data_IF_333512841112
#
_entry.id   IF_333512841112
#
_cell.length_a   1.000
_cell.length_b   1.000
_cell.length_c   1.000
_cell.angle_alpha   90.00
_cell.angle_beta   90.00
_cell.angle_gamma   90.00
#
_symmetry.space_group_name_H-M   'P 1'
#
loop_
_entity.id
_entity.type
_entity.pdbx_description
1 polymer ?
#
# COMPACT_ATOMS: atom_id res chain seq x y z
N UNK A 1 16.36 37.52 -45.44
CA UNK A 1 17.07 36.45 -45.90
C UNK A 1 18.37 35.87 -45.47
N UNK A 2 17.91 34.81 -44.65
CA UNK A 2 19.24 33.86 -44.16
C UNK A 2 18.01 32.27 -43.55
N UNK A 3 18.59 31.46 -44.45
CA UNK A 3 17.88 30.51 -44.60
C UNK A 3 17.81 29.27 -43.55
N UNK A 4 16.47 28.89 -43.13
CA UNK A 4 16.09 27.68 -42.28
C UNK A 4 17.53 26.31 -43.09
N UNK A 5 17.51 25.66 -42.08
CA UNK A 5 17.79 24.28 -42.52
C UNK A 5 16.99 23.39 -41.23
N UNK A 6 16.06 23.19 -42.13
CA UNK A 6 15.68 21.84 -41.37
C UNK A 6 16.30 20.46 -41.95
N UNK A 7 16.67 19.42 -40.98
CA UNK A 7 17.17 18.31 -41.03
C UNK A 7 15.97 16.98 -40.71
N UNK A 8 15.26 16.66 -41.85
CA UNK A 8 14.19 16.03 -41.56
C UNK A 8 14.87 14.38 -41.91
N UNK A 9 14.39 13.46 -40.15
CA UNK A 9 14.60 11.97 -40.56
C UNK A 9 13.29 11.54 -40.35
N UNK A 10 12.51 11.44 -41.36
CA UNK A 10 11.34 10.33 -41.11
C UNK A 10 11.68 8.40 -40.68
N UNK A 11 11.40 7.96 -39.74
CA UNK A 11 11.85 6.66 -39.87
C UNK A 11 9.92 6.35 -40.51
N UNK A 12 9.56 5.71 -41.61
CA UNK A 12 8.32 4.99 -41.90
C UNK A 12 8.32 3.80 -40.94
N UNK A 13 6.94 3.71 -40.42
CA UNK A 13 6.39 2.95 -39.66
C UNK A 13 5.57 1.97 -40.30
N UNK A 14 6.31 0.84 -41.04
CA UNK A 14 4.92 -0.22 -41.71
C UNK A 14 3.48 -0.66 -40.73
N UNK A 15 2.92 0.04 -41.31
CA UNK A 15 1.06 -0.09 -40.47
C UNK A 15 0.86 -1.96 -40.75
N UNK A 16 1.21 -2.84 -40.13
CA UNK A 16 0.29 -4.24 -40.08
C UNK A 16 -1.24 -3.90 -40.10
N UNK A 17 -1.95 -4.41 -40.80
CA UNK A 17 -3.02 -4.35 -40.73
C UNK A 17 -3.92 -5.47 -40.36
N UNK A 18 -4.01 -6.15 -39.13
CA UNK A 18 -4.98 -6.92 -38.59
C UNK A 18 -6.70 -7.09 -39.18
N UNK A 19 -6.90 -7.78 -40.11
CA UNK A 19 -8.58 -8.36 -40.26
C UNK A 19 -8.85 -9.47 -39.36
N UNK A 20 -9.50 -9.14 -38.26
CA UNK A 20 -10.04 -10.60 -37.60
C UNK A 20 -11.67 -10.83 -38.04
N UNK A 21 -11.40 -12.30 -38.09
CA UNK A 21 -12.96 -12.36 -38.47
C UNK A 21 -13.35 -13.16 -36.90
N UNK A 22 -14.14 -13.36 -36.69
CA UNK A 22 -14.25 -14.17 -35.02
C UNK A 22 -13.22 -14.36 -33.79
N UNK A 23 -12.89 -15.35 -33.12
CA UNK A 23 -12.14 -15.55 -32.17
C UNK A 23 -10.54 -15.96 -32.46
N UNK A 24 -10.21 -15.42 -33.72
CA UNK A 24 -9.15 -16.34 -34.42
C UNK A 24 -8.23 -15.01 -35.00
N UNK A 25 -7.45 -13.97 -34.31
CA UNK A 25 -6.78 -13.01 -35.45
C UNK A 25 -5.42 -13.46 -35.79
N UNK A 26 -5.39 -13.65 -37.31
CA UNK A 26 -4.07 -13.78 -38.22
C UNK A 26 -3.12 -12.41 -38.63
N UNK A 27 -2.15 -11.91 -38.35
CA UNK A 27 -0.87 -11.20 -38.82
C UNK A 27 -0.61 -12.03 -40.13
N UNK A 28 -0.97 -11.27 -41.04
CA UNK A 28 -0.01 -11.42 -42.54
C UNK A 28 1.12 -10.26 -42.19
N UNK A 29 2.09 -11.19 -42.85
CA UNK A 29 3.27 -10.66 -42.58
C UNK A 29 3.40 -10.23 -44.75
N UNK A 30 4.09 -9.41 -45.00
CA UNK A 30 4.28 -9.41 -46.42
C UNK A 30 5.69 -9.32 -46.50
N UNK A 31 6.65 -10.44 -46.99
CA UNK A 31 7.50 -10.78 -46.59
C UNK A 31 8.27 -11.31 -48.91
N UNK A 32 8.96 -10.39 -48.74
CA UNK A 32 9.77 -10.86 -50.31
C UNK A 32 10.52 -11.61 -50.77
N UNK A 33 10.39 -12.60 -51.67
CA UNK A 33 11.25 -13.65 -52.21
C UNK A 33 12.73 -13.23 -51.51
N UNK A 34 12.95 -14.51 -50.90
CA UNK A 34 14.38 -15.29 -51.60
C UNK A 34 14.56 -16.60 -51.13
N UNK A 35 14.04 -17.99 -51.30
CA UNK A 35 14.34 -19.31 -50.92
C UNK A 35 14.96 -19.43 -49.67
N UNK A 36 13.98 -19.53 -48.88
CA UNK A 36 14.49 -21.00 -47.79
C UNK A 36 13.38 -21.35 -46.96
N UNK A 37 13.46 -23.01 -46.74
CA UNK A 37 12.46 -23.90 -46.71
C UNK A 37 12.41 -23.59 -45.08
N UNK A 38 10.87 -22.60 -44.51
CA UNK A 38 10.83 -22.93 -43.36
C UNK A 38 9.82 -23.70 -42.64
N UNK A 39 10.60 -24.43 -42.08
CA UNK A 39 9.75 -25.39 -41.21
C UNK A 39 8.72 -25.11 -39.88
N UNK A 40 7.56 -24.91 -40.22
CA UNK A 40 6.93 -24.42 -39.48
C UNK A 40 6.94 -25.13 -37.94
N UNK A 41 7.36 -24.28 -37.08
CA UNK A 41 7.80 -25.13 -35.32
C UNK A 41 5.88 -24.96 -35.12
N UNK A 42 4.98 -25.51 -34.73
CA UNK A 42 4.07 -25.51 -34.20
C UNK A 42 4.55 -26.15 -32.72
N UNK A 43 4.15 -25.08 -32.18
CA UNK A 43 4.53 -25.07 -30.69
C UNK A 43 3.30 -25.24 -29.90
N UNK A 44 2.82 -26.84 -29.75
CA UNK A 44 2.11 -27.36 -29.15
C UNK A 44 1.98 -26.45 -27.93
N UNK A 45 1.95 -25.75 -27.30
CA UNK A 45 1.75 -24.94 -26.03
C UNK A 45 0.53 -26.07 -24.97
N UNK A 46 1.08 -27.36 -25.18
CA UNK A 46 0.38 -28.22 -23.51
C UNK A 46 0.39 -27.78 -22.50
N UNK A 47 0.30 -26.61 -22.13
CA UNK A 47 0.07 -26.45 -20.34
C UNK A 47 -0.55 -27.10 -19.88
N UNK A 48 -0.21 -28.52 -19.57
CA UNK A 48 -1.75 -28.70 -18.84
C UNK A 48 -1.03 -27.64 -17.49
N UNK A 49 -1.70 -27.15 -17.17
CA UNK A 49 -1.65 -25.78 -15.86
C UNK A 49 -2.09 -26.72 -14.58
N UNK A 50 -1.00 -27.36 -14.32
CA UNK A 50 -1.14 -28.21 -12.90
C UNK A 50 -1.46 -27.49 -11.60
N UNK A 51 -3.10 -27.92 -11.67
CA UNK A 51 -3.69 -27.50 -11.05
C UNK A 51 -3.28 -27.52 -9.10
N UNK A 52 -2.02 -26.92 -8.55
CA UNK A 52 -1.59 -27.12 -7.12
C UNK A 52 -2.59 -27.17 -6.26
N UNK A 53 -2.92 -28.36 -5.56
CA UNK A 53 -3.97 -28.15 -4.64
C UNK A 53 -3.77 -27.25 -3.90
N UNK A 54 -5.16 -26.12 -3.59
CA UNK A 54 -4.88 -25.22 -2.41
C UNK A 54 -4.21 -25.06 -0.99
N UNK A 55 -3.45 -24.61 -1.13
CA UNK A 55 -2.54 -24.45 0.18
C UNK A 55 -3.60 -24.49 1.36
N UNK A 56 -2.68 -25.42 2.59
CA UNK A 56 -3.57 -25.69 3.52
C UNK A 56 -3.78 -24.15 4.28
N UNK A 57 -5.53 -24.28 5.17
CA UNK A 57 -5.53 -22.82 5.80
C UNK A 57 -4.49 -22.71 7.10
N UNK A 58 -3.93 -22.33 7.02
CA UNK A 58 -3.52 -21.34 8.60
C UNK A 58 -4.40 -21.87 9.91
N UNK A 59 -3.98 -22.44 11.00
CA UNK A 59 -4.47 -22.52 12.01
C UNK A 59 -4.92 -21.10 12.71
N UNK A 60 -5.95 -20.69 13.08
CA UNK A 60 -6.74 -19.47 13.75
C UNK A 60 -6.88 -19.68 15.23
N UNK A 61 -6.33 -20.95 15.98
CA UNK A 61 -6.46 -20.92 16.90
C UNK A 61 -5.84 -19.76 17.73
N UNK A 62 -6.04 -19.34 18.97
CA UNK A 62 -4.84 -18.20 19.89
C UNK A 62 -3.50 -18.56 19.96
N UNK A 63 -3.11 -20.14 20.19
CA UNK A 63 -2.08 -20.33 20.44
C UNK A 63 -0.99 -19.94 19.20
N UNK A 64 -1.49 -20.29 17.90
CA UNK A 64 -0.88 -20.51 16.53
C UNK A 64 -0.79 -18.77 16.32
N UNK A 65 -2.03 -17.93 16.75
CA UNK A 65 -2.16 -16.89 16.69
C UNK A 65 -0.62 -16.14 17.31
N UNK A 66 -0.81 -16.42 18.58
CA UNK A 66 0.31 -15.90 19.89
C UNK A 66 1.75 -16.03 19.01
N UNK A 67 1.91 -17.00 18.61
CA UNK A 67 3.24 -17.57 17.70
C UNK A 67 3.85 -17.03 16.98
N UNK A 68 2.25 -16.44 15.72
CA UNK A 68 2.73 -15.50 15.10
C UNK A 68 3.57 -14.07 15.06
N UNK A 69 2.65 -13.45 16.12
CA UNK A 69 2.69 -12.37 16.67
C UNK A 69 4.08 -11.86 17.41
N UNK A 70 4.59 -13.10 18.28
CA UNK A 70 5.87 -13.26 18.98
C UNK A 70 6.65 -13.32 17.95
N UNK A 71 6.56 -14.28 16.58
CA UNK A 71 7.69 -13.93 15.57
C UNK A 71 7.94 -12.52 15.13
N UNK A 72 6.46 -11.73 15.15
CA UNK A 72 6.50 -10.41 13.97
C UNK A 72 7.48 -9.33 15.22
N UNK A 73 7.36 -9.63 16.44
CA UNK A 73 8.02 -8.55 17.26
C UNK A 73 9.17 -8.97 17.37
N UNK A 74 9.89 -7.76 17.46
CA UNK A 74 9.76 -6.48 17.61
C UNK A 74 9.08 -5.98 15.86
N UNK A 75 7.76 -5.44 15.89
CA UNK A 75 7.38 -4.79 14.76
C UNK A 75 7.73 -4.05 14.10
N UNK A 76 8.10 -3.06 13.21
CA UNK A 76 8.82 -2.03 12.62
C UNK A 76 7.54 -1.91 11.08
N UNK A 77 6.43 -0.26 12.22
CA UNK A 77 5.74 -0.16 10.96
C UNK A 77 6.08 1.08 9.97
N UNK A 78 6.42 0.27 8.80
CA UNK A 78 6.31 0.84 7.46
C UNK A 78 5.17 2.07 7.21
N UNK A 79 5.22 3.34 7.55
CA UNK A 79 3.63 3.96 7.40
C UNK A 79 3.83 4.77 6.16
N UNK A 80 3.52 4.31 4.76
CA UNK A 80 3.25 5.37 3.22
C UNK A 80 2.22 6.50 3.96
N UNK A 81 2.61 7.62 3.57
CA UNK A 81 1.43 8.68 3.85
C UNK A 81 0.38 8.47 2.69
N UNK A 82 -0.99 8.85 4.08
CA UNK A 82 -1.81 9.18 3.11
C UNK A 82 -2.49 7.18 3.10
N UNK A 83 -1.90 6.11 3.82
CA UNK A 83 -2.63 4.37 3.68
C UNK A 83 -3.12 4.25 4.83
N UNK A 84 -3.87 5.31 5.85
CA UNK A 84 -4.29 5.01 6.90
C UNK A 84 -3.43 4.93 8.59
N UNK A 85 -3.24 6.29 8.68
CA UNK A 85 -2.72 5.90 9.90
C UNK A 85 -3.40 5.57 11.21
N UNK A 86 -4.92 5.70 10.90
CA UNK A 86 -5.84 4.12 11.87
C UNK A 86 -5.70 3.57 12.21
N UNK A 87 -4.61 2.33 11.27
CA UNK A 87 -3.76 1.38 12.25
C UNK A 87 -3.36 1.00 12.92
N UNK A 88 -3.04 2.36 13.67
CA UNK A 88 -2.07 2.68 15.61
C UNK A 88 -3.68 1.78 16.24
N UNK A 89 -4.43 2.00 15.95
CA UNK A 89 -5.72 0.99 16.53
C UNK A 89 -5.47 -0.20 16.96
N UNK A 90 -5.17 -1.14 15.75
CA UNK A 90 -4.83 -1.76 15.64
C UNK A 90 -3.88 -2.64 16.35
N UNK A 91 -3.15 -1.61 16.86
CA UNK A 91 -1.80 -2.42 17.05
C UNK A 91 -1.33 -2.16 18.12
N UNK A 92 -1.40 -0.86 18.89
CA UNK A 92 -2.07 -0.84 20.65
C UNK A 92 -2.53 -1.85 21.01
N UNK A 93 -3.65 -2.57 20.55
CA UNK A 93 -4.71 -3.38 20.87
C UNK A 93 -4.21 -4.39 20.52
N UNK A 94 -3.34 -5.48 19.42
CA UNK A 94 -2.44 -6.99 19.79
C UNK A 94 -2.56 -7.28 21.12
N UNK A 95 -2.49 -8.51 21.08
CA UNK A 95 -2.64 -9.19 22.62
C UNK A 95 -0.78 -8.92 23.28
N UNK A 96 -0.72 -8.30 24.03
CA UNK A 96 0.70 -7.72 24.44
C UNK A 96 1.39 -7.06 24.05
N UNK A 97 0.90 -6.04 23.01
CA UNK A 97 2.13 -5.48 22.41
C UNK A 97 2.34 -3.69 22.99
N UNK A 98 0.96 -3.38 23.60
CA UNK A 98 1.15 -2.40 24.75
C UNK A 98 -0.39 -2.56 25.58
N UNK A 99 1.00 -3.47 26.62
CA UNK A 99 -0.01 -4.06 27.91
C UNK A 99 0.28 -2.26 28.96
N UNK A 100 0.30 -1.09 28.51
CA UNK A 100 0.20 -0.22 29.26
C UNK A 100 -0.67 0.95 28.45
N UNK A 101 -1.35 0.38 27.57
CA UNK A 101 -2.51 1.25 26.65
C UNK A 101 -3.37 0.86 27.29
N UNK A 102 -4.85 1.41 28.03
CA UNK A 102 -5.88 0.98 28.59
C UNK A 102 -6.81 0.35 27.36
N UNK A 103 -7.77 -0.38 27.06
CA UNK A 103 -8.51 -0.96 26.05
C UNK A 103 -9.42 0.22 25.27
N UNK A 104 -9.85 1.17 26.35
CA UNK A 104 -10.64 2.26 25.69
C UNK A 104 -10.00 3.26 24.97
N UNK A 105 -8.85 3.10 24.58
CA UNK A 105 -8.03 4.39 24.01
C UNK A 105 -8.08 3.96 23.12
N UNK A 106 -8.61 4.93 22.15
CA UNK A 106 -8.76 5.28 20.57
C UNK A 106 -7.87 6.54 20.25
N UNK A 107 -6.90 6.36 19.49
CA UNK A 107 -5.59 6.88 18.82
C UNK A 107 -6.40 7.89 17.53
N UNK A 108 -7.15 8.80 18.26
CA UNK A 108 -8.51 9.85 17.38
C UNK A 108 -8.41 11.05 17.91
N UNK A 109 -8.78 11.97 17.02
CA UNK A 109 -8.56 13.49 17.15
C UNK A 109 -9.37 13.97 18.52
N UNK A 110 -10.53 13.20 18.70
CA UNK A 110 -12.12 13.61 19.70
C UNK A 110 -10.60 12.47 21.01
N UNK A 111 -9.91 12.06 21.19
CA UNK A 111 -9.01 11.54 22.53
C UNK A 111 -8.06 12.78 22.35
N UNK A 112 -7.32 12.62 21.60
CA UNK A 112 -5.97 13.24 21.54
C UNK A 112 -5.73 14.73 20.75
N UNK A 113 -7.07 15.43 20.04
CA UNK A 113 -7.13 16.60 19.34
C UNK A 113 -6.41 16.19 18.16
N UNK A 114 -6.13 17.78 17.66
CA UNK A 114 -5.70 17.37 15.85
C UNK A 114 -4.45 17.14 16.08
N UNK A 115 -3.52 16.59 16.66
CA UNK A 115 -2.22 16.40 16.39
C UNK A 115 -2.03 14.98 17.60
N UNK A 116 -3.42 14.01 17.26
CA UNK A 116 -3.67 13.01 17.93
C UNK A 116 -2.25 12.26 18.16
N UNK A 117 -1.72 11.53 16.80
CA UNK A 117 -0.66 10.93 17.20
C UNK A 117 0.89 11.57 18.08
N UNK A 118 1.25 12.41 17.80
CA UNK A 118 1.82 12.99 18.26
C UNK A 118 1.34 13.16 19.58
N UNK A 119 0.25 13.42 20.56
CA UNK A 119 -0.12 13.66 21.56
C UNK A 119 0.00 12.06 22.30
N UNK A 120 -0.37 10.98 21.39
CA UNK A 120 -0.46 10.02 22.32
C UNK A 120 1.09 9.40 22.00
N UNK A 121 1.98 9.41 21.47
CA UNK A 121 3.42 9.52 21.56
C UNK A 121 4.06 10.07 22.71
N UNK A 122 3.52 11.24 22.78
CA UNK A 122 3.73 11.96 24.14
C UNK A 122 3.18 11.05 25.35
N UNK A 123 2.42 10.89 25.48
CA UNK A 123 1.35 10.15 26.89
C UNK A 123 1.78 8.71 26.99
N UNK A 124 2.37 7.96 26.14
CA UNK A 124 2.26 6.68 26.34
C UNK A 124 3.84 5.78 25.72
N UNK A 125 4.27 6.53 24.72
CA UNK A 125 5.77 6.36 24.46
C UNK A 125 6.36 5.15 23.92
N UNK A 126 5.76 4.67 23.22
CA UNK A 126 5.27 3.65 22.22
C UNK A 126 6.88 2.53 21.97
N UNK A 127 7.95 3.43 22.10
CA UNK A 127 9.09 3.23 21.36
C UNK A 127 10.09 3.07 22.59
N UNK A 128 9.72 4.04 23.91
CA UNK A 128 10.35 3.77 25.12
C UNK A 128 10.33 2.31 25.66
N UNK A 129 11.56 2.12 26.86
CA UNK A 129 11.44 0.71 27.26
C UNK A 129 10.61 0.97 28.35
N UNK A 130 10.51 1.72 29.44
CA UNK A 130 9.46 1.92 30.51
C UNK A 130 8.51 3.16 30.06
N UNK A 131 7.97 2.48 28.16
CA UNK A 131 6.80 3.11 27.62
C UNK A 131 5.72 2.02 27.69
N UNK A 132 4.58 2.46 26.97
CA UNK A 132 3.09 1.51 26.40
C UNK A 132 3.61 0.52 26.12
N UNK A 133 4.41 0.30 25.46
CA UNK A 133 4.52 -0.79 24.10
C UNK A 133 6.08 -1.34 24.17
N UNK A 134 6.79 -1.99 25.61
CA UNK A 134 7.68 -2.27 25.74
C UNK A 134 8.25 -3.37 24.80
N UNK A 135 9.63 -3.12 23.95
CA UNK A 135 10.27 -4.18 22.92
C UNK A 135 9.26 -4.38 22.22
N UNK A 136 8.00 -4.06 21.72
CA UNK A 136 6.70 -4.13 20.72
C UNK A 136 7.44 -3.91 19.68
N UNK A 137 7.86 -2.30 19.26
CA UNK A 137 7.76 -1.93 17.92
C UNK A 137 9.53 -1.01 18.02
N UNK A 138 9.96 -1.40 16.97
CA UNK A 138 11.70 -0.47 16.37
C UNK A 138 10.94 0.20 15.78
N UNK A 139 9.93 0.63 15.66
CA UNK A 139 10.10 1.66 14.48
C UNK A 139 8.21 2.60 14.45
N UNK A 140 7.55 3.93 14.87
CA UNK A 140 6.30 3.92 15.09
C UNK A 140 5.56 4.94 13.99
N UNK A 141 5.31 4.72 12.91
CA UNK A 141 4.47 5.08 12.09
C UNK A 141 4.57 6.58 11.14
N UNK A 142 6.45 6.63 11.32
CA UNK A 142 6.85 7.66 11.03
C UNK A 142 6.80 7.61 9.65
N UNK A 143 7.73 8.54 8.35
CA UNK A 143 7.18 8.31 6.95
C UNK A 143 8.80 8.60 6.54
N UNK A 144 9.65 7.49 7.28
CA UNK A 144 10.99 7.29 7.02
C UNK A 144 11.23 6.36 5.85
N UNK A 145 12.65 6.73 5.53
CA UNK A 145 13.39 6.00 4.15
C UNK A 145 13.94 4.65 4.94
N UNK A 146 13.20 3.44 4.74
CA UNK A 146 13.51 2.21 5.44
C UNK A 146 15.07 1.46 4.93
N UNK A 147 15.93 2.25 4.07
CA UNK A 147 17.05 1.60 3.54
C UNK A 147 18.23 1.47 4.80
N UNK A 148 18.57 2.64 5.51
CA UNK A 148 19.63 2.26 6.43
C UNK A 148 19.03 1.25 7.99
N UNK A 149 18.10 0.81 7.99
CA UNK A 149 17.56 -0.01 8.37
C UNK A 149 16.95 -1.26 8.25
N UNK A 150 16.47 -1.61 7.16
CA UNK A 150 15.94 -2.42 6.14
C UNK A 150 16.51 -3.68 7.13
N UNK A 151 17.43 -3.81 7.25
CA UNK A 151 18.02 -5.60 7.75
C UNK A 151 17.82 -5.95 9.41
N UNK A 152 18.06 -4.67 9.91
CA UNK A 152 18.25 -4.79 11.09
C UNK A 152 16.58 -4.32 12.13
N UNK A 153 16.17 -3.55 11.45
CA UNK A 153 14.67 -3.29 11.47
C UNK A 153 13.17 -3.94 11.21
N UNK A 154 13.26 -4.13 9.68
CA UNK A 154 12.64 -4.13 8.84
C UNK A 154 12.22 -5.55 8.25
N UNK A 155 13.17 -6.14 8.21
CA UNK A 155 13.24 -7.48 7.62
C UNK A 155 12.70 -8.53 8.41
N UNK A 156 11.46 -9.30 8.09
CA UNK A 156 10.44 -10.09 8.36
C UNK A 156 9.46 -9.60 9.83
N UNK A 157 9.48 -8.41 10.33
CA UNK A 157 9.16 -7.55 11.07
C UNK A 157 8.34 -6.44 10.84
N UNK A 158 8.19 -5.75 8.98
CA UNK A 158 7.58 -4.79 8.73
C UNK A 158 6.21 -4.96 8.62
N UNK A 159 5.28 -4.35 8.97
CA UNK A 159 4.20 -4.20 8.76
C UNK A 159 3.69 -2.85 7.85
N UNK A 160 2.56 -3.25 7.11
CA UNK A 160 2.09 -1.29 6.17
C UNK A 160 0.90 -1.70 5.82
N UNK A 161 0.10 -0.88 5.72
CA UNK A 161 -1.16 -0.57 4.77
C UNK A 161 -0.79 0.62 3.33
N UNK A 162 -0.88 -0.46 2.41
CA UNK A 162 -0.58 0.51 0.78
C UNK A 162 -2.15 0.81 0.49
N UNK A 163 -2.12 1.58 -0.11
CA UNK A 163 -3.31 2.47 -1.21
C UNK A 163 -3.00 2.36 -2.75
N UNK A 164 -4.20 2.44 -3.31
CA UNK A 164 -4.10 2.65 -5.04
C UNK A 164 -3.36 3.75 -5.17
N UNK A 165 -2.48 3.95 -5.84
CA UNK A 165 -1.11 5.13 -5.53
C UNK A 165 -2.18 6.61 -6.13
N UNK A 166 -3.01 6.49 -7.08
CA UNK A 166 -3.75 7.94 -7.75
C UNK A 166 -5.12 8.02 -6.51
N UNK A 167 -5.12 7.42 -5.89
CA UNK A 167 -6.34 7.67 -4.43
C UNK A 167 -5.43 8.47 -3.47
N UNK A 168 -4.22 7.81 -3.39
CA UNK A 168 -3.26 8.16 -1.82
C UNK A 168 -2.49 9.63 -2.61
N UNK A 169 -2.48 9.57 -3.88
CA UNK A 169 -2.27 11.04 -4.16
C UNK A 169 -3.09 12.29 -4.06
N UNK A 170 -4.26 11.54 -4.87
CA UNK A 170 -5.41 12.80 -4.28
C UNK A 170 -5.92 13.06 -3.07
N UNK A 171 -5.45 12.13 -1.59
CA UNK A 171 -5.91 12.39 -0.71
C UNK A 171 -4.32 13.52 0.10
N UNK A 172 -3.24 12.88 -0.48
CA UNK A 172 -2.47 14.02 -0.28
C UNK A 172 -2.27 15.26 -0.73
N UNK A 173 -2.92 15.44 -1.97
CA UNK A 173 -3.00 16.59 -2.03
C UNK A 173 -4.43 17.46 -1.34
N UNK A 174 -5.50 17.11 -1.43
CA UNK A 174 -6.57 16.96 -0.33
C UNK A 174 -6.49 17.30 0.85
N UNK A 175 -4.95 16.81 1.76
CA UNK A 175 -4.84 17.03 3.05
C UNK A 175 -3.95 18.35 2.91
N UNK A 176 -3.67 19.10 1.87
CA UNK A 176 -2.95 20.42 2.38
C UNK A 176 -1.41 20.01 1.34
N UNK A 177 -1.54 19.34 0.48
CA UNK A 177 -0.21 18.90 -0.49
C UNK A 177 0.68 17.86 0.98
N UNK A 178 0.00 17.19 1.59
CA UNK A 178 0.98 16.32 2.82
C UNK A 178 2.51 16.03 1.60
N UNK A 179 3.61 16.02 2.06
CA UNK A 179 4.80 15.71 1.81
C UNK A 179 5.61 16.14 0.36
N UNK A 180 5.00 17.27 0.33
CA UNK A 180 5.04 18.28 -0.79
C UNK A 180 6.70 18.83 -1.21
N UNK A 181 7.70 18.66 -1.76
CA UNK A 181 9.30 19.36 -1.41
C UNK A 181 9.68 20.60 -1.74
N UNK A 182 8.30 21.23 -2.45
CA UNK A 182 8.43 22.53 -3.30
C UNK A 182 8.00 23.63 -1.86
N UNK A 183 8.82 24.58 -2.24
CA UNK A 183 8.56 26.13 -1.61
C UNK A 183 7.25 26.30 -1.65
N UNK A 184 6.66 26.01 -2.49
CA UNK A 184 5.19 26.77 -2.99
C UNK A 184 4.33 25.60 -3.19
N UNK A 185 3.03 25.53 -3.10
CA UNK A 185 1.89 24.81 -2.98
C UNK A 185 1.94 24.39 -4.62
N UNK A 186 1.80 23.12 -4.86
CA UNK A 186 1.40 22.46 -6.90
C UNK A 186 0.36 23.08 -7.17
N UNK A 187 0.44 23.61 -8.31
CA UNK A 187 -0.68 24.69 -8.71
C UNK A 187 -1.95 23.33 -9.18
N UNK A 188 -2.06 22.49 -9.26
CA UNK A 188 -2.65 21.42 -9.63
C UNK A 188 -2.55 19.50 -9.20
N UNK A 189 -3.44 19.00 -8.25
CA UNK A 189 -3.64 18.02 -8.59
C UNK A 189 -2.78 17.08 -9.34
N UNK A 190 -2.38 17.02 -10.70
CA UNK A 190 -1.60 16.54 -12.07
C UNK A 190 0.13 16.54 -11.71
N UNK A 191 -0.21 17.93 -11.03
CA UNK A 191 1.38 18.19 -10.93
C UNK A 191 1.97 18.13 -9.72
N UNK A 192 0.96 18.23 -9.10
CA UNK A 192 1.05 17.27 -7.42
C UNK A 192 1.38 15.57 -7.41
N UNK A 193 0.77 14.98 -8.24
CA UNK A 193 0.97 13.72 -8.87
C UNK A 193 2.12 13.13 -9.77
N UNK A 194 2.79 14.25 -11.02
CA UNK A 194 4.06 13.69 -10.92
C UNK A 194 5.23 13.68 -10.15
N UNK A 195 4.99 14.79 -9.33
CA UNK A 195 6.00 15.08 -8.43
C UNK A 195 6.24 14.10 -7.34
N UNK A 196 5.04 13.55 -6.72
CA UNK A 196 5.02 12.57 -5.77
C UNK A 196 4.89 11.06 -6.26
N UNK A 197 4.75 10.70 -7.49
CA UNK A 197 4.78 9.59 -7.98
C UNK A 197 6.06 8.56 -7.93
N UNK A 198 5.77 7.30 -7.52
CA UNK A 198 7.23 6.17 -6.54
C UNK A 198 7.57 6.80 -5.13
N UNK A 199 6.48 7.18 -4.23
CA UNK A 199 6.89 7.22 -3.10
C UNK A 199 6.83 6.54 -2.31
N UNK A 200 6.51 5.24 -1.88
CA UNK A 200 6.17 4.05 -1.66
C UNK A 200 7.34 3.08 -1.88
N UNK A 201 7.74 3.09 -3.26
CA UNK A 201 9.20 2.77 -3.65
C UNK A 201 10.29 2.83 -3.15
N UNK A 202 10.23 4.74 -3.30
CA UNK A 202 11.13 5.56 -2.64
C UNK A 202 11.72 5.41 -0.97
N UNK A 203 10.37 5.61 0.07
CA UNK A 203 10.60 5.08 1.09
C UNK A 203 11.15 3.65 1.73
N UNK A 204 10.47 2.68 0.72
CA UNK A 204 11.39 1.41 0.76
C UNK A 204 12.75 1.27 0.89
N UNK A 205 13.13 2.04 -0.28
CA UNK A 205 14.68 1.49 -1.15
C UNK A 205 15.87 2.74 -0.88
N UNK A 206 15.06 4.09 -0.07
CA UNK A 206 16.19 5.06 0.14
C UNK A 206 15.79 5.15 1.92
N UNK A 207 16.82 5.87 2.50
CA UNK A 207 16.86 6.42 3.71
C UNK A 207 16.01 7.79 3.64
N UNK A 208 16.46 8.18 5.10
CA UNK A 208 16.28 9.70 5.34
C UNK A 208 14.77 9.68 6.86
N UNK A 209 15.02 11.06 7.29
CA UNK A 209 13.68 11.32 8.40
C UNK A 209 12.24 12.26 8.03
N UNK A 210 13.09 12.90 6.88
CA UNK A 210 12.42 14.01 6.05
C UNK A 210 11.16 13.32 5.32
N UNK A 211 9.75 13.22 5.23
CA UNK A 211 9.32 13.06 4.44
C UNK A 211 8.82 13.67 3.41
N UNK A 212 9.94 15.12 2.37
CA UNK A 212 9.92 15.52 1.57
C UNK A 212 11.29 14.93 0.87
N UNK A 213 11.88 14.22 1.41
CA UNK A 213 13.18 13.97 1.25
C UNK A 213 12.86 12.23 0.55
N UNK A 214 13.00 11.66 1.53
CA UNK A 214 11.99 10.05 1.28
C UNK A 214 10.80 10.08 0.22
N UNK A 215 9.58 10.84 0.66
CA UNK A 215 8.57 10.51 -0.41
C UNK A 215 8.65 11.24 -1.81
N UNK A 216 8.89 12.79 -1.04
CA UNK A 216 8.49 14.02 -1.80
C UNK A 216 9.80 14.02 -2.68
N UNK A 217 10.82 12.92 -2.94
CA UNK A 217 12.37 12.87 -3.93
C UNK A 217 12.98 13.67 -3.90
N UNK A 218 13.11 15.08 -3.48
CA UNK A 218 13.79 16.32 -3.05
C UNK A 218 14.91 16.06 -3.50
N UNK A 219 15.86 15.05 -2.84
CA UNK A 219 17.16 14.21 -3.13
C UNK A 219 17.64 13.17 -3.88
N UNK A 220 16.75 12.64 -4.31
CA UNK A 220 16.62 11.06 -4.72
C UNK A 220 15.89 10.74 -6.07
N UNK A 221 15.43 12.13 -6.80
CA UNK A 221 14.51 11.67 -8.11
C UNK A 221 13.58 10.75 -8.29
N UNK A 222 13.64 10.13 -9.47
CA UNK A 222 12.35 9.20 -9.89
C UNK A 222 12.92 8.01 -9.63
N UNK A 223 12.41 7.24 -9.06
CA UNK A 223 12.55 5.69 -9.06
C UNK A 223 13.34 4.94 -10.39
N UNK A 224 13.95 4.35 -10.35
CA UNK A 224 14.53 3.32 -11.37
C UNK A 224 13.63 1.86 -11.44
N UNK A 225 13.97 1.61 -12.38
CA UNK A 225 13.33 -0.24 -12.15
C UNK A 225 14.11 -1.22 -11.54
N UNK A 226 15.16 -0.73 -11.37
CA UNK A 226 15.86 -1.86 -10.42
C UNK A 226 15.70 -1.15 -8.65
N UNK A 227 14.99 -0.26 -8.48
CA UNK A 227 14.74 0.15 -7.12
C UNK A 227 13.02 -0.32 -6.92
N UNK A 228 12.71 -0.48 -8.16
CA UNK A 228 10.71 -1.11 -7.61
C UNK A 228 11.22 -2.62 -7.76
N UNK A 229 12.16 -3.04 -8.59
CA UNK A 229 12.09 -4.44 -8.41
C UNK A 229 12.93 -4.80 -6.70
N UNK A 230 13.21 -3.87 -6.09
CA UNK A 230 14.09 -3.98 -5.07
C UNK A 230 13.07 -3.36 -3.63
N UNK A 231 11.83 -2.73 -4.20
CA UNK A 231 10.66 -2.47 -3.16
C UNK A 231 10.08 -3.91 -3.28
N UNK A 232 9.40 -4.14 -4.57
CA UNK A 232 8.67 -5.40 -4.60
C UNK A 232 9.38 -6.46 -3.62
N UNK A 233 10.47 -6.87 -3.97
CA UNK A 233 11.27 -7.79 -3.25
C UNK A 233 11.31 -8.10 -1.09
N UNK A 234 11.48 -6.34 -0.66
CA UNK A 234 11.42 -6.14 0.03
C UNK A 234 10.10 -6.37 0.54
N UNK A 235 8.98 -5.99 0.09
CA UNK A 235 7.47 -5.73 0.44
C UNK A 235 7.07 -7.35 0.47
N UNK A 236 7.66 -8.45 -0.56
CA UNK A 236 7.46 -9.83 -0.37
C UNK A 236 8.29 -10.71 0.68
N UNK A 237 9.28 -10.05 1.32
CA UNK A 237 10.62 -10.83 1.69
C UNK A 237 9.77 -10.35 3.31
N UNK A 238 9.89 -8.72 3.96
CA UNK A 238 10.31 -8.29 4.67
C UNK A 238 9.01 -8.24 5.61
N UNK A 239 8.35 -8.25 4.96
CA UNK A 239 6.56 -7.79 5.21
C UNK A 239 5.82 -8.91 6.27
N UNK A 240 5.66 -8.74 7.07
CA UNK A 240 4.59 -9.87 8.07
C UNK A 240 3.38 -9.53 8.21
N UNK A 241 3.19 -8.50 7.86
CA UNK A 241 1.79 -7.92 7.36
C UNK A 241 1.46 -6.92 6.03
N UNK A 242 0.69 -7.13 5.53
CA UNK A 242 0.49 -5.98 4.47
C UNK A 242 -1.06 -5.97 4.19
N UNK A 243 -1.66 -4.85 4.52
CA UNK A 243 -3.00 -4.52 4.41
C UNK A 243 -3.66 -3.59 3.14
N UNK A 244 -4.76 -3.29 2.76
CA UNK A 244 -4.96 -2.31 1.85
C UNK A 244 -6.08 -1.23 2.46
N UNK A 245 -5.87 -0.05 1.70
CA UNK A 245 -6.74 0.86 2.77
C UNK A 245 -8.28 0.91 2.06
N UNK A 246 -8.03 0.52 0.74
CA UNK A 246 -9.53 0.45 -0.34
C UNK A 246 -10.17 -0.81 0.28
N UNK A 247 -9.73 -1.82 1.19
CA UNK A 247 -10.22 -3.02 1.64
C UNK A 247 -10.20 -3.00 3.33
N UNK A 248 -10.59 -1.47 3.79
CA UNK A 248 -10.33 -1.43 5.39
C UNK A 248 -10.43 -2.49 6.20
N UNK A 249 -12.09 -2.89 5.90
CA UNK A 249 -12.89 -3.59 6.67
C UNK A 249 -11.93 -5.11 7.11
N UNK A 250 -11.63 -5.72 5.65
CA UNK A 250 -10.89 -6.91 5.71
C UNK A 250 -9.26 -7.06 5.90
N UNK A 251 -9.43 -5.53 5.98
CA UNK A 251 -7.55 -5.65 6.24
C UNK A 251 -7.72 -5.31 7.86
N UNK A 252 -8.34 -4.75 8.69
CA UNK A 252 -8.33 -5.43 9.92
C UNK A 252 -8.84 -6.80 10.53
N UNK A 253 -10.12 -7.40 10.11
CA UNK A 253 -10.08 -8.45 10.03
C UNK A 253 -8.87 -9.34 10.21
N UNK A 254 -8.19 -9.52 9.12
CA UNK A 254 -6.78 -9.97 8.65
C UNK A 254 -5.90 -9.69 9.74
N UNK A 255 -5.99 -8.95 10.38
CA UNK A 255 -4.49 -8.34 11.08
C UNK A 255 -5.08 -9.12 12.81
N UNK A 256 -6.10 -9.61 13.20
CA UNK A 256 -6.87 -9.79 13.84
C UNK A 256 -6.83 -11.49 13.96
N UNK A 257 -6.81 -12.10 12.27
CA UNK A 257 -7.27 -13.36 12.07
C UNK A 257 -5.72 -13.82 12.17
N UNK A 258 -4.74 -12.88 11.91
CA UNK A 258 -3.23 -13.27 11.90
C UNK A 258 -2.90 -13.27 13.39
N UNK A 259 -2.77 -12.69 14.23
CA UNK A 259 -2.19 -11.92 15.56
C UNK A 259 -2.53 -12.46 16.31
N UNK A 260 -4.35 -12.33 16.60
CA UNK A 260 -5.46 -12.84 17.87
C UNK A 260 -6.03 -11.34 18.24
N UNK A 261 -6.67 -11.14 19.33
CA UNK A 261 -7.00 -9.55 19.90
C UNK A 261 -8.72 -9.85 19.84
N UNK A 262 -9.23 -8.72 20.29
CA UNK A 262 -10.85 -8.91 20.13
C UNK A 262 -10.94 -7.60 18.81
N UNK A 263 -11.99 -7.74 17.94
CA UNK A 263 -12.38 -6.75 17.17
C UNK A 263 -12.71 -5.31 17.78
N UNK A 264 -12.43 -3.99 17.22
CA UNK A 264 -12.96 -2.98 18.17
C UNK A 264 -13.51 -2.22 17.50
N UNK A 265 -14.53 -1.19 18.19
CA UNK A 265 -14.86 -0.37 16.88
C UNK A 265 -14.19 0.78 16.74
N UNK A 266 -12.64 0.86 17.40
CA UNK A 266 -11.43 1.57 17.11
C UNK A 266 -10.57 1.26 16.29
N UNK A 267 -10.60 0.63 15.59
CA UNK A 267 -10.02 -0.21 14.22
C UNK A 267 -10.83 -0.15 13.24
N UNK A 268 -11.62 0.36 12.94
CA UNK A 268 -12.60 1.18 12.49
C UNK A 268 -13.20 2.26 11.93
N UNK A 269 -12.69 3.63 13.11
CA UNK A 269 -12.46 5.11 13.28
C UNK A 269 -11.76 5.39 11.99
N UNK A 270 -12.13 6.12 11.27
CA UNK A 270 -11.30 7.21 10.55
C UNK A 270 -10.87 8.27 11.46
N UNK A 271 -9.29 8.10 11.68
CA UNK A 271 -8.81 9.29 12.43
C UNK A 271 -8.47 10.57 11.55
N UNK A 272 -8.59 10.16 10.07
CA UNK A 272 -8.34 11.42 9.14
C UNK A 272 -8.86 12.93 9.78
N UNK A 273 -8.21 14.32 9.61
CA UNK A 273 -9.02 15.14 9.69
C UNK A 273 -9.08 15.74 8.14
N UNK A 274 -9.89 15.21 6.75
CA UNK A 274 -9.34 15.93 5.37
C UNK A 274 -10.06 17.11 5.41
N UNK A 275 -9.12 17.94 4.84
CA UNK A 275 -9.27 19.08 5.50
C UNK A 275 -10.11 19.77 4.18
N UNK A 276 -10.50 19.50 3.29
CA UNK A 276 -11.47 20.19 2.16
C UNK A 276 -13.26 20.08 2.44
N UNK A 277 -13.46 21.16 2.50
CA UNK A 277 -14.38 21.65 2.36
C UNK A 277 -15.93 20.70 3.07
N UNK A 278 -16.46 21.09 4.31
CA UNK A 278 -17.67 20.86 5.00
C UNK A 278 -17.98 19.37 5.70
N UNK A 279 -16.95 18.57 4.95
CA UNK A 279 -17.32 17.23 6.19
C UNK A 279 -16.51 16.97 7.49
N UNK A 280 -16.60 18.26 8.05
CA UNK A 280 -16.48 17.79 9.43
C UNK A 280 -17.06 16.43 9.88
N UNK A 281 -17.70 16.05 9.46
CA UNK A 281 -19.04 15.03 9.81
C UNK A 281 -18.69 13.70 9.54
N UNK A 282 -17.48 13.46 8.93
CA UNK A 282 -16.90 11.91 8.89
C UNK A 282 -15.76 11.75 9.90
N UNK A 283 -15.35 13.02 10.87
CA UNK A 283 -14.38 12.49 12.06
C UNK A 283 -14.51 11.78 12.90
N UNK A 284 -14.15 10.87 12.99
CA UNK A 284 -14.17 10.09 14.16
C UNK A 284 -15.82 8.56 14.42
N UNK A 285 -16.03 8.89 12.91
CA UNK A 285 -16.64 8.00 12.55
C UNK A 285 -16.19 6.84 11.98
N UNK A 286 -17.14 5.70 11.93
CA UNK A 286 -16.66 4.11 12.19
C UNK A 286 -16.87 4.41 10.10
N UNK A 287 -16.00 4.38 9.79
CA UNK A 287 -15.82 3.83 7.95
C UNK A 287 -15.58 2.55 7.65
N UNK A 288 -16.06 1.86 8.05
CA UNK A 288 -15.98 0.12 7.07
C UNK A 288 -15.72 0.37 5.77
N UNK A 289 -16.07 1.36 4.84
CA UNK A 289 -16.02 1.18 3.39
C UNK A 289 -14.99 2.72 2.97
N UNK A 290 -14.24 2.22 2.02
CA UNK A 290 -12.94 3.63 1.94
C UNK A 290 -13.38 4.94 1.01
N UNK A 291 -13.44 6.18 1.61
CA UNK A 291 -13.76 7.04 0.67
C UNK A 291 -12.98 7.15 -0.33
N UNK A 292 -13.58 6.73 -1.70
CA UNK A 292 -12.61 6.86 -2.84
C UNK A 292 -13.29 8.38 -3.80
N UNK A 293 -12.00 9.02 -4.21
CA UNK A 293 -11.81 10.34 -4.89
C UNK A 293 -12.25 10.44 -6.12
N UNK A 294 -12.92 11.40 -6.36
CA UNK A 294 -12.73 11.34 -8.09
C UNK A 294 -11.44 11.57 -8.69
N UNK A 295 -11.07 10.84 -9.78
CA UNK A 295 -9.78 10.53 -10.38
C UNK A 295 -9.73 11.39 -11.61
N UNK A 296 -10.64 12.00 -12.19
CA UNK A 296 -10.93 13.12 -13.02
C UNK A 296 -9.92 14.38 -13.07
N UNK A 297 -9.38 14.98 -12.16
CA UNK A 297 -8.32 15.83 -11.88
C UNK A 297 -6.87 15.43 -12.35
N UNK A 298 -6.69 14.08 -12.23
CA UNK A 298 -5.29 13.58 -12.35
C UNK A 298 -5.19 13.13 -14.42
N UNK A 299 -6.23 13.99 -14.71
CA UNK A 299 -6.50 13.37 -16.35
C UNK A 299 -5.78 11.84 -17.02
N UNK A 300 -6.20 11.21 -16.38
CA UNK A 300 -5.46 9.32 -17.08
C UNK A 300 -4.36 9.59 -16.25
N UNK A 301 -3.44 10.33 -15.49
CA UNK A 301 -2.83 9.35 -15.01
C UNK A 301 -2.57 8.67 -14.24
N UNK A 302 -1.13 7.52 -14.22
CA UNK A 302 -0.51 6.15 -13.45
C UNK A 302 0.54 6.69 -12.64
N UNK A 303 0.50 6.10 -11.59
CA UNK A 303 1.89 6.09 -11.06
C UNK A 303 2.89 5.12 -11.47
N UNK A 304 3.82 4.90 -11.99
CA UNK A 304 4.24 3.68 -12.79
C UNK A 304 5.21 2.93 -11.96
N UNK A 305 5.17 3.83 -10.90
CA UNK A 305 6.38 3.44 -9.65
C UNK A 305 5.50 2.60 -8.48
N UNK A 306 4.64 3.20 -8.10
CA UNK A 306 3.98 2.53 -7.25
C UNK A 306 2.76 1.73 -7.53
N UNK A 307 2.73 2.38 -8.45
CA UNK A 307 1.38 0.85 -9.00
C UNK A 307 2.36 -0.49 -8.88
N UNK A 308 2.89 -0.59 -9.49
CA UNK A 308 3.47 -2.27 -9.55
C UNK A 308 3.77 -2.67 -7.97
N UNK A 309 4.47 -2.01 -7.18
CA UNK A 309 4.16 -2.27 -5.94
C UNK A 309 3.40 -1.91 -5.22
N UNK A 310 2.08 -1.61 -5.31
CA UNK A 310 0.59 -1.74 -4.86
C UNK A 310 0.41 -3.16 -5.62
N UNK A 311 0.28 -3.90 -6.83
CA UNK A 311 0.24 -4.86 -7.34
C UNK A 311 0.45 -5.80 -6.69
N UNK A 312 1.86 -6.01 -6.66
CA UNK A 312 2.82 -6.80 -5.37
C UNK A 312 1.93 -6.89 -4.12
N UNK A 313 1.95 -5.60 -3.30
CA UNK A 313 0.95 -5.67 -2.26
C UNK A 313 -0.37 -6.29 -2.44
N UNK A 314 -1.67 -6.35 -3.64
CA UNK A 314 -2.67 -6.85 -3.59
C UNK A 314 -1.98 -8.29 -3.57
N UNK A 315 -1.52 -8.76 -4.14
CA UNK A 315 -1.05 -10.19 -4.47
C UNK A 315 -0.93 -10.70 -2.96
N UNK A 316 -0.35 -10.03 -2.53
CA UNK A 316 0.33 -10.18 -0.89
C UNK A 316 -1.00 -10.86 0.19
N UNK A 317 -1.59 -9.49 0.00
CA UNK A 317 -3.05 -9.46 0.39
C UNK A 317 -4.08 -10.78 0.17
N UNK A 318 -4.35 -10.65 -0.88
CA UNK A 318 -5.52 -11.70 -1.47
C UNK A 318 -4.95 -12.92 -1.28
N UNK A 319 -3.56 -13.33 -1.36
CA UNK A 319 -3.15 -15.03 -0.15
C UNK A 319 -2.64 -14.75 1.00
N UNK A 320 -2.97 -13.99 1.79
CA UNK A 320 -3.37 -13.76 2.67
C UNK A 320 -4.61 -13.55 3.23
N UNK A 321 -5.61 -13.53 2.63
CA UNK A 321 -6.64 -13.39 2.57
C UNK A 321 -7.15 -14.72 2.54
N UNK A 322 -6.90 -15.67 1.31
CA UNK A 322 -6.92 -17.46 1.39
C UNK A 322 -6.58 -17.92 2.28
N UNK A 323 -5.25 -17.92 2.59
CA UNK A 323 -4.44 -18.59 3.45
C UNK A 323 -5.05 -17.97 4.95
N UNK A 324 -5.84 -17.28 5.35
CA UNK A 324 -6.41 -17.33 6.69
C UNK A 324 -7.73 -17.08 6.99
N UNK A 325 -8.18 -17.67 5.36
CA UNK A 325 -10.04 -17.75 5.10
C UNK A 325 -10.98 -16.50 5.49
N UNK A 326 -10.29 -15.39 5.35
CA UNK A 326 -10.79 -13.87 5.72
C UNK A 326 -11.78 -13.29 4.10
N UNK A 327 -12.89 -13.54 4.27
CA UNK A 327 -13.82 -12.77 3.23
C UNK A 327 -14.97 -11.81 4.49
N UNK A 328 -15.75 -11.22 3.83
CA UNK A 328 -16.84 -10.81 4.45
C UNK A 328 -17.82 -11.30 5.48
N UNK A 329 -18.00 -12.58 4.95
CA UNK A 329 -19.04 -13.53 5.36
C UNK A 329 -17.99 -14.08 6.62
N UNK A 330 -16.80 -14.22 6.29
CA UNK A 330 -15.84 -15.32 7.66
C UNK A 330 -15.55 -14.27 8.23
N UNK A 331 -15.50 -12.79 8.29
CA UNK A 331 -15.08 -11.60 8.77
C UNK A 331 -16.52 -11.26 10.02
N UNK A 332 -17.85 -11.68 9.70
CA UNK A 332 -19.02 -11.09 10.59
C UNK A 332 -18.92 -11.42 11.64
N UNK A 333 -17.98 -12.40 12.66
CA UNK A 333 -17.91 -12.36 14.12
C UNK A 333 -17.27 -11.36 14.29
N UNK A 334 -15.93 -10.87 13.52
CA UNK A 334 -15.08 -9.41 14.02
C UNK A 334 -16.11 -8.25 13.91
N UNK A 335 -16.60 -8.74 12.88
CA UNK A 335 -17.55 -6.98 12.67
C UNK A 335 -18.57 -6.47 13.91
N UNK A 336 -19.25 -8.16 13.83
CA UNK A 336 -20.10 -8.39 14.91
C UNK A 336 -19.95 -8.07 16.36
N UNK A 337 -18.71 -8.40 16.78
CA UNK A 337 -17.69 -7.93 18.09
C UNK A 337 -17.28 -6.52 18.05
N UNK A 338 -16.92 -5.84 16.75
CA UNK A 338 -16.27 -4.37 16.33
C UNK A 338 -17.90 -3.65 16.78
N UNK A 339 -18.92 -3.92 16.95
CA UNK A 339 -20.05 -3.46 16.47
C UNK A 339 -20.47 -2.50 15.28
N UNK A 340 -20.09 -2.84 14.38
CA UNK A 340 -20.12 -2.55 12.86
C UNK A 340 -20.54 -3.48 11.86
N UNK A 341 -21.08 -2.60 10.72
CA UNK A 341 -22.53 -3.10 9.27
C UNK A 341 -21.21 -3.42 8.49
N UNK A 342 -20.90 -4.14 8.08
CA UNK A 342 -20.20 -4.14 6.23
C UNK A 342 -20.48 -4.99 5.16
N UNK A 343 -21.39 -4.08 4.58
CA UNK A 343 -21.86 -5.21 3.01
C UNK A 343 -20.76 -5.94 2.22
N UNK A 344 -21.50 -6.87 1.57
CA UNK A 344 -20.67 -7.50 0.54
C UNK A 344 -20.39 -7.00 -0.25
#
# INVERSE_FOLDING_TARGET
MVGLLFVGATSAAAAGVSHCEGSSCRAVVLDGDAGGSMSLLQHRGSDKAHRRAPPALEPMDPESQRKRLEKATPMAWFHVPKCGSSLENLLIHLPGLCPGVPDDIVVSVETFGENHNSAFKKAYRPLDQDGACPGSFTHWGAHDGADPDWETMYNGHAITMLREPEQRLLSGYNYGQHSWPGDWPAWSELEYADKLQGCAVRMLVHGGSDMKDTCGGRYTGMPTPDEVKLAIERLKTGFVFVGITDKWALSMCLGHRMFGGKCRTSDFVDGRITALDGEKETRGKVMPEPHLYDLSPLKGFRDPYDGQLYEAGLEIFNDNLRRYNVSIESCKPCFDEAGIEVSA
#
